data_IF_312674863894
#
_entry.id   IF_312674863894
#
_cell.length_a   1.000
_cell.length_b   1.000
_cell.length_c   1.000
_cell.angle_alpha   90.00
_cell.angle_beta   90.00
_cell.angle_gamma   90.00
#
_symmetry.space_group_name_H-M   'P 1'
#
loop_
_entity.id
_entity.type
_entity.pdbx_description
1 polymer ?
#
# COMPACT_ATOMS: atom_id res chain seq x y z
N UNK A 1 36.96 -26.19 -37.41
CA UNK A 1 35.96 -25.29 -37.50
C UNK A 1 35.01 -25.54 -36.14
N UNK A 2 34.88 -24.63 -35.71
CA UNK A 2 34.70 -24.54 -34.49
C UNK A 2 33.60 -23.48 -34.10
N UNK A 3 32.29 -24.30 -33.69
CA UNK A 3 30.51 -23.77 -33.64
C UNK A 3 31.09 -22.24 -32.55
N UNK A 4 30.87 -21.39 -32.97
CA UNK A 4 30.46 -20.28 -31.53
C UNK A 4 29.29 -20.37 -31.76
N UNK A 5 28.70 -20.95 -30.55
CA UNK A 5 27.51 -20.46 -29.78
C UNK A 5 27.14 -19.44 -29.27
N UNK A 6 26.84 -18.33 -30.35
CA UNK A 6 26.35 -17.02 -29.80
C UNK A 6 24.93 -17.21 -29.20
N UNK A 7 25.39 -17.18 -27.44
CA UNK A 7 24.60 -16.47 -26.58
C UNK A 7 23.78 -15.24 -26.33
N UNK A 8 22.66 -15.37 -27.32
CA UNK A 8 21.83 -13.95 -27.21
C UNK A 8 21.20 -13.77 -26.09
N UNK A 9 21.99 -12.91 -25.34
CA UNK A 9 21.29 -12.75 -23.40
C UNK A 9 20.60 -11.59 -24.34
N UNK A 10 19.63 -11.22 -24.12
CA UNK A 10 18.61 -10.80 -23.95
C UNK A 10 18.20 -9.48 -22.74
N UNK A 11 19.14 -8.57 -23.40
CA UNK A 11 19.56 -7.61 -22.14
C UNK A 11 17.98 -6.89 -22.19
N UNK A 12 17.53 -7.40 -20.65
CA UNK A 12 16.32 -7.01 -19.97
C UNK A 12 16.04 -5.73 -20.02
N UNK A 13 15.58 -4.81 -20.99
CA UNK A 13 15.58 -3.32 -21.11
C UNK A 13 14.73 -2.72 -20.08
N UNK A 14 15.16 -1.85 -19.22
CA UNK A 14 15.09 -1.18 -17.56
C UNK A 14 13.63 -0.65 -17.97
N UNK A 15 12.87 -1.40 -16.96
CA UNK A 15 11.20 -1.13 -16.69
C UNK A 15 10.84 0.01 -16.64
N UNK A 16 11.55 1.17 -16.60
CA UNK A 16 11.19 2.44 -16.17
C UNK A 16 10.29 3.28 -17.45
N UNK A 17 9.11 3.63 -17.23
CA UNK A 17 8.25 4.42 -18.28
C UNK A 17 9.01 6.10 -18.30
N UNK A 18 9.70 6.18 -19.47
CA UNK A 18 10.14 7.66 -19.49
C UNK A 18 9.55 8.90 -19.16
N UNK A 19 8.16 8.56 -19.33
CA UNK A 19 7.44 9.60 -19.50
C UNK A 19 7.65 10.12 -17.68
N UNK A 20 7.59 9.55 -16.85
CA UNK A 20 7.30 10.11 -15.31
C UNK A 20 7.94 10.49 -14.64
N UNK A 21 9.50 10.57 -15.48
CA UNK A 21 10.90 11.54 -15.27
C UNK A 21 11.38 10.95 -13.90
N UNK A 22 11.35 9.88 -13.57
CA UNK A 22 12.09 9.35 -12.45
C UNK A 22 12.56 7.81 -12.25
N UNK A 23 13.58 7.37 -12.04
CA UNK A 23 14.21 5.98 -11.56
C UNK A 23 14.56 5.37 -10.63
N UNK A 24 14.18 3.86 -10.69
CA UNK A 24 14.90 3.22 -9.61
C UNK A 24 15.40 3.59 -8.63
N UNK A 25 15.14 3.23 -6.99
CA UNK A 25 16.44 3.17 -6.50
C UNK A 25 17.67 1.84 -6.43
N UNK A 26 18.72 1.54 -6.43
CA UNK A 26 19.67 1.09 -6.13
C UNK A 26 19.09 -0.40 -5.88
N UNK A 27 19.32 -1.72 -6.12
CA UNK A 27 19.28 -2.90 -5.56
C UNK A 27 19.95 -3.26 -4.44
N UNK A 28 19.59 -3.40 -3.58
CA UNK A 28 20.73 -3.20 -2.66
C UNK A 28 20.84 -4.40 -1.65
N UNK A 29 19.89 -5.65 -2.42
CA UNK A 29 19.72 -7.28 -1.54
C UNK A 29 19.62 -8.18 -2.71
N UNK A 30 20.21 -8.96 -3.32
CA UNK A 30 20.21 -9.65 -4.31
C UNK A 30 18.27 -10.03 -4.09
N UNK A 31 17.99 -11.08 -4.95
CA UNK A 31 16.91 -11.83 -5.61
C UNK A 31 16.69 -13.13 -4.11
N UNK A 32 17.72 -13.21 -3.91
CA UNK A 32 17.27 -14.85 -3.58
C UNK A 32 18.58 -14.66 -1.91
N UNK A 33 17.88 -13.65 -1.92
CA UNK A 33 18.46 -13.14 -0.38
C UNK A 33 17.26 -12.74 0.68
N UNK A 34 17.44 -12.83 2.16
CA UNK A 34 16.17 -12.42 2.73
C UNK A 34 16.60 -11.04 3.26
N UNK A 35 15.47 -10.82 3.16
CA UNK A 35 15.22 -9.26 2.83
C UNK A 35 14.90 -8.58 4.18
N UNK A 36 16.27 -7.46 5.38
CA UNK A 36 16.33 -7.70 6.22
C UNK A 36 14.68 -6.65 7.02
N UNK A 37 14.76 -6.82 7.74
CA UNK A 37 13.29 -6.41 8.12
C UNK A 37 13.76 -4.63 9.12
N UNK A 38 12.44 -3.50 9.05
CA UNK A 38 12.43 -2.73 9.53
C UNK A 38 14.15 -1.45 8.59
N UNK A 39 14.69 -0.74 9.53
CA UNK A 39 15.76 0.42 9.32
C UNK A 39 15.18 1.43 8.29
N UNK A 40 14.36 1.54 8.11
CA UNK A 40 14.02 2.60 7.35
C UNK A 40 13.82 4.10 8.90
N UNK A 41 13.36 5.23 8.24
CA UNK A 41 12.68 6.63 8.57
C UNK A 41 11.14 6.67 8.93
N UNK A 42 10.48 7.47 9.78
CA UNK A 42 9.38 7.96 10.38
C UNK A 42 9.76 9.67 9.00
N UNK A 43 8.76 8.97 8.09
CA UNK A 43 8.24 10.58 7.63
C UNK A 43 6.84 10.98 6.78
N UNK A 44 6.39 11.92 7.08
CA UNK A 44 5.02 12.35 6.55
C UNK A 44 5.52 12.73 5.19
N UNK A 45 7.10 13.47 4.87
CA UNK A 45 7.19 14.08 3.70
C UNK A 45 6.75 15.50 3.28
N UNK A 46 7.78 16.10 2.61
CA UNK A 46 7.07 17.33 1.95
C UNK A 46 6.14 16.93 0.73
N UNK A 47 5.33 17.76 0.53
CA UNK A 47 5.00 18.13 -0.96
C UNK A 47 5.70 17.89 -2.19
N UNK A 48 5.39 16.61 -3.11
CA UNK A 48 6.01 16.74 -4.31
C UNK A 48 5.66 16.19 -5.55
N UNK A 49 5.85 16.62 -6.53
CA UNK A 49 5.28 16.53 -7.89
C UNK A 49 6.37 15.34 -8.85
N UNK A 50 4.91 14.44 -9.48
CA UNK A 50 5.63 13.49 -10.42
C UNK A 50 4.41 13.36 -11.51
N UNK A 51 5.09 13.56 -12.74
CA UNK A 51 4.72 13.46 -14.29
C UNK A 51 3.37 14.48 -14.55
N UNK A 52 4.02 15.59 -13.78
CA UNK A 52 2.88 16.75 -13.44
C UNK A 52 1.70 17.06 -12.13
N UNK A 53 1.42 16.09 -11.45
CA UNK A 53 0.55 15.74 -10.74
C UNK A 53 1.57 16.42 -9.14
N UNK A 54 0.89 16.96 -8.32
CA UNK A 54 1.56 17.50 -6.95
C UNK A 54 0.54 16.36 -5.83
N UNK A 55 1.35 16.18 -4.79
CA UNK A 55 1.24 15.05 -4.32
C UNK A 55 1.35 15.84 -2.64
N UNK A 56 0.76 16.04 -1.88
CA UNK A 56 0.65 16.68 -0.40
C UNK A 56 0.59 15.85 0.76
N UNK A 57 1.62 15.23 0.94
CA UNK A 57 1.76 14.14 2.18
C UNK A 57 0.93 14.91 3.60
N UNK A 58 0.39 14.40 4.41
CA UNK A 58 -0.14 14.62 5.34
C UNK A 58 -0.39 13.44 6.69
N UNK A 59 -0.53 13.98 7.73
CA UNK A 59 -1.15 12.80 8.44
C UNK A 59 -2.57 12.70 8.70
N UNK A 60 -3.36 11.93 8.52
CA UNK A 60 -4.25 11.99 8.54
C UNK A 60 -4.99 10.50 9.32
N UNK A 61 -5.36 10.32 10.18
CA UNK A 61 -5.68 9.34 11.81
C UNK A 61 -6.87 8.93 11.17
N UNK A 62 -7.61 9.94 10.37
CA UNK A 62 -9.23 9.61 10.10
C UNK A 62 -8.98 8.53 8.18
N UNK A 63 -8.06 8.65 7.88
CA UNK A 63 -8.08 7.87 6.63
C UNK A 63 -8.72 6.98 6.33
N UNK A 64 -9.77 7.16 5.06
CA UNK A 64 -10.85 6.22 5.41
C UNK A 64 -11.16 6.48 3.49
N UNK A 65 -10.54 5.53 2.47
CA UNK A 65 -10.94 6.05 1.18
C UNK A 65 -11.44 4.92 0.37
N UNK A 66 -11.93 4.98 -0.67
CA UNK A 66 -12.08 4.07 -1.69
C UNK A 66 -11.58 4.08 -2.83
N UNK A 67 -10.77 3.50 -3.78
CA UNK A 67 -10.24 3.68 -4.59
C UNK A 67 -9.72 2.04 -5.64
N UNK A 68 -8.52 2.36 -6.57
CA UNK A 68 -8.45 1.47 -7.33
C UNK A 68 -7.00 0.78 -6.78
N UNK A 69 -7.11 -0.43 -6.99
CA UNK A 69 -5.23 -1.26 -5.84
C UNK A 69 -4.44 -1.59 -7.17
N UNK A 70 -3.91 -1.73 -7.25
CA UNK A 70 -2.69 -2.76 -7.95
C UNK A 70 -1.50 -3.06 -7.10
N UNK A 71 -1.04 -3.99 -7.71
CA UNK A 71 -0.02 -4.66 -7.58
C UNK A 71 1.71 -4.47 -7.89
N UNK A 72 2.56 -4.43 -7.29
CA UNK A 72 3.97 -4.80 -7.84
C UNK A 72 5.20 -5.64 -7.68
N UNK A 73 6.19 -6.27 -8.38
CA UNK A 73 6.55 -7.26 -8.49
C UNK A 73 7.77 -7.55 -8.26
N UNK A 74 8.54 -8.49 -8.40
CA UNK A 74 10.00 -9.03 -8.19
C UNK A 74 11.14 -7.61 -8.83
N UNK A 75 10.49 -7.10 -9.66
CA UNK A 75 11.82 -5.98 -10.63
C UNK A 75 12.51 -4.78 -9.19
N UNK A 76 11.19 -4.70 -8.09
CA UNK A 76 11.30 -3.50 -7.34
C UNK A 76 12.33 -4.36 -5.58
N UNK A 77 12.09 -6.02 -5.68
CA UNK A 77 12.58 -6.68 -4.55
C UNK A 77 13.75 -6.67 -4.36
N UNK A 78 14.35 -6.32 -3.10
CA UNK A 78 15.26 -6.10 -2.77
C UNK A 78 16.01 -4.48 -2.64
N UNK A 79 15.23 -3.35 -3.35
CA UNK A 79 15.34 -2.00 -3.69
C UNK A 79 14.92 -1.56 -2.55
N UNK A 80 15.42 -0.11 -2.12
CA UNK A 80 15.06 0.44 -1.55
C UNK A 80 13.85 1.35 -1.69
N UNK A 81 12.46 1.54 -0.73
CA UNK A 81 11.52 2.05 -0.61
C UNK A 81 11.40 3.48 -0.36
N UNK A 82 10.58 4.47 -0.41
CA UNK A 82 10.42 5.67 -0.36
C UNK A 82 11.20 6.25 1.38
N UNK A 83 10.97 5.36 2.68
CA UNK A 83 11.39 5.18 3.39
C UNK A 83 12.56 4.91 3.88
N UNK A 84 13.52 4.39 2.57
CA UNK A 84 14.84 3.83 3.55
C UNK A 84 14.36 2.12 3.61
N UNK A 85 13.57 2.04 3.73
CA UNK A 85 13.29 0.04 3.77
C UNK A 85 13.51 -0.83 3.15
N UNK A 86 13.80 -2.00 2.62
CA UNK A 86 13.89 -2.30 1.52
C UNK A 86 12.64 -3.49 1.28
N UNK A 87 12.22 -3.40 0.13
CA UNK A 87 11.31 -4.01 -0.25
C UNK A 87 11.40 -5.47 -0.81
N UNK A 88 10.24 -6.13 0.46
CA UNK A 88 10.21 -7.43 0.17
C UNK A 88 8.62 -8.14 -0.57
N UNK A 89 8.62 -8.41 -1.73
CA UNK A 89 7.31 -8.54 -2.11
C UNK A 89 6.69 -9.96 -1.63
N UNK A 90 7.37 -10.25 -0.42
CA UNK A 90 6.44 -11.94 0.05
C UNK A 90 6.39 -11.19 0.99
N UNK A 91 6.38 -10.01 1.96
CA UNK A 91 6.13 -8.92 2.93
C UNK A 91 4.44 -8.70 2.96
N UNK A 92 3.81 -8.71 3.43
CA UNK A 92 2.41 -7.71 3.93
C UNK A 92 2.55 -6.31 3.70
N UNK A 93 2.83 -6.14 2.34
CA UNK A 93 3.15 -4.40 2.49
C UNK A 93 2.55 -3.17 1.53
N UNK A 94 2.67 -2.04 1.03
CA UNK A 94 2.19 -1.40 0.31
C UNK A 94 2.77 -0.37 0.07
N UNK A 95 2.76 0.75 -1.28
CA UNK A 95 2.60 1.77 -1.39
C UNK A 95 1.68 2.91 -1.43
N UNK A 96 1.37 4.23 -0.78
CA UNK A 96 0.83 4.92 -0.90
C UNK A 96 1.24 6.49 -1.47
N UNK A 97 0.12 7.45 -1.85
CA UNK A 97 0.81 8.82 -2.11
C UNK A 97 1.10 9.26 -1.50
N UNK A 98 0.48 9.44 0.01
CA UNK A 98 -0.02 10.54 0.58
C UNK A 98 0.06 10.28 1.80
N UNK A 99 0.11 8.89 2.57
CA UNK A 99 0.14 8.47 3.78
C UNK A 99 1.70 8.75 4.41
N UNK A 100 1.84 9.21 5.94
CA UNK A 100 3.18 8.91 6.54
C UNK A 100 3.22 7.21 6.65
N UNK A 101 4.85 7.93 6.29
CA UNK A 101 5.51 6.22 6.48
C UNK A 101 6.48 5.74 7.37
N UNK A 102 6.49 4.81 8.19
CA UNK A 102 5.56 3.51 7.45
C UNK A 102 4.56 3.39 8.40
N UNK A 103 3.54 3.51 7.90
CA UNK A 103 2.08 3.18 8.84
C UNK A 103 1.46 2.19 8.71
N UNK A 104 0.88 1.25 9.42
CA UNK A 104 -0.06 0.62 9.10
C UNK A 104 -1.39 0.86 8.44
N UNK A 105 -2.16 -0.05 7.37
CA UNK A 105 -4.19 0.22 7.24
C UNK A 105 -4.31 -0.82 6.64
N UNK A 106 -5.38 -0.98 7.05
CA UNK A 106 -6.48 -2.17 6.37
C UNK A 106 -6.73 -1.98 5.09
N UNK A 107 -6.44 -3.00 4.53
CA UNK A 107 -6.84 -3.29 2.81
C UNK A 107 -8.12 -4.51 3.00
N UNK A 108 -9.12 -3.84 2.14
CA UNK A 108 -10.23 -4.57 1.97
C UNK A 108 -10.58 -4.60 0.38
N UNK A 109 -10.93 -5.76 -0.29
CA UNK A 109 -10.72 -5.79 -1.41
C UNK A 109 -12.50 -6.12 -1.32
N UNK A 110 -13.21 -5.16 -1.99
CA UNK A 110 -14.28 -4.92 -2.38
C UNK A 110 -15.37 -6.04 -3.09
N UNK A 111 -14.46 -6.21 -3.90
CA UNK A 111 -15.24 -7.46 -4.86
C UNK A 111 -15.86 -8.76 -4.27
N UNK A 112 -14.95 -9.04 -3.16
CA UNK A 112 -14.82 -10.96 -2.35
C UNK A 112 -14.55 -10.24 -0.67
N UNK A 113 -14.87 -9.29 -0.59
CA UNK A 113 -14.53 -8.58 1.02
C UNK A 113 -13.95 -9.00 2.03
N UNK A 114 -12.83 -9.83 1.51
CA UNK A 114 -11.22 -10.31 2.00
C UNK A 114 -10.75 -8.56 2.46
N UNK A 115 -10.09 -9.00 3.51
CA UNK A 115 -9.23 -7.93 4.25
C UNK A 115 -7.77 -8.68 4.73
N UNK A 116 -6.84 -7.38 5.08
CA UNK A 116 -5.99 -7.73 5.70
C UNK A 116 -5.00 -6.20 5.97
N UNK A 117 -4.46 -6.37 7.18
CA UNK A 117 -3.52 -5.08 7.55
C UNK A 117 -2.45 -4.95 6.86
N UNK A 118 -1.82 -3.80 6.35
CA UNK A 118 -0.74 -3.71 5.54
C UNK A 118 0.30 -2.84 6.06
N UNK A 119 1.48 -2.88 6.17
CA UNK A 119 2.74 -2.13 6.21
C UNK A 119 2.70 -1.12 4.74
N UNK A 120 2.59 0.06 5.14
CA UNK A 120 2.75 0.74 3.83
C UNK A 120 4.26 1.53 4.44
N UNK A 121 5.14 1.15 3.43
CA UNK A 121 6.81 2.23 3.47
C UNK A 121 6.66 2.26 2.03
N UNK A 122 6.05 2.72 1.23
CA UNK A 122 6.71 3.03 -0.19
C UNK A 122 5.83 4.38 -0.43
N UNK A 123 5.96 5.28 -1.37
CA UNK A 123 5.87 5.82 -2.47
C UNK A 123 4.78 5.71 -3.38
N UNK A 124 4.04 6.31 -4.19
CA UNK A 124 3.23 5.70 -4.89
C UNK A 124 1.66 5.13 -4.90
N UNK A 125 0.92 4.82 -5.68
CA UNK A 125 1.18 4.62 -7.24
C UNK A 125 0.80 6.03 -7.65
N UNK A 126 1.27 6.07 -8.91
CA UNK A 126 0.97 7.35 -9.60
C UNK A 126 0.66 7.34 -10.85
N UNK A 127 0.43 5.64 -11.45
CA UNK A 127 -0.63 5.69 -12.29
C UNK A 127 -2.25 5.95 -12.47
N UNK A 128 -2.79 6.59 -13.44
CA UNK A 128 -4.24 6.28 -13.85
C UNK A 128 -5.11 6.34 -12.54
N UNK A 129 -4.40 7.55 -11.48
CA UNK A 129 -5.28 8.02 -10.36
C UNK A 129 -5.78 6.63 -9.20
N UNK A 130 -4.30 5.78 -9.43
CA UNK A 130 -4.62 4.70 -8.53
C UNK A 130 -4.47 5.14 -6.89
N UNK A 131 -5.30 4.09 -6.02
CA UNK A 131 -5.10 4.44 -4.66
C UNK A 131 -3.93 4.14 -3.79
N UNK A 132 -3.57 2.92 -3.73
CA UNK A 132 -2.67 2.02 -3.46
C UNK A 132 -2.14 1.16 -4.70
N UNK A 133 -0.67 0.58 -4.38
CA UNK A 133 0.15 -0.36 -4.53
C UNK A 133 0.47 -1.19 -3.49
N UNK A 134 -0.11 -2.91 -4.12
CA UNK A 134 0.55 -3.46 -3.12
C UNK A 134 1.47 -4.80 -3.03
N UNK A 135 2.02 -5.65 -2.22
CA UNK A 135 3.24 -6.42 -2.52
C UNK A 135 2.75 -7.27 -3.38
N UNK A 136 3.12 -8.52 -3.71
CA UNK A 136 2.63 -9.62 -4.58
C UNK A 136 2.05 -10.67 -3.26
N UNK A 137 2.17 -10.24 -2.18
CA UNK A 137 1.96 -11.24 -1.31
C UNK A 137 0.83 -10.58 -0.54
N UNK A 138 0.70 -9.48 -0.82
CA UNK A 138 -0.70 -8.64 0.05
C UNK A 138 -1.85 -8.99 -1.77
N UNK A 139 -1.06 -8.83 -2.60
CA UNK A 139 -1.89 -8.87 -3.70
C UNK A 139 -2.74 -10.69 -3.69
N UNK A 140 -1.98 -11.48 -3.18
CA UNK A 140 -2.26 -13.19 -3.49
C UNK A 140 -3.07 -13.38 -2.33
N UNK A 141 -3.01 -13.01 -0.93
CA UNK A 141 -3.99 -13.01 -0.28
C UNK A 141 -5.48 -11.99 0.21
N UNK A 142 -5.38 -10.93 -0.72
CA UNK A 142 -6.59 -10.23 -1.43
C UNK A 142 -7.73 -10.87 -2.32
N UNK A 143 -6.81 -12.01 -3.06
CA UNK A 143 -7.16 -12.58 -4.35
C UNK A 143 -7.39 -11.55 -5.54
N UNK A 144 -6.16 -10.78 -5.46
CA UNK A 144 -6.35 -9.89 -6.93
C UNK A 144 -4.76 -9.96 -7.84
N UNK A 145 -4.08 -10.63 -7.11
CA UNK A 145 -3.28 -11.19 -8.03
C UNK A 145 -3.22 -10.88 -9.63
N UNK A 146 -4.12 -12.22 -10.04
CA UNK A 146 -4.27 -12.78 -11.25
C UNK A 146 -5.44 -11.86 -11.83
N UNK A 147 -5.97 -10.66 -11.14
CA UNK A 147 -6.79 -9.87 -12.24
C UNK A 147 -5.78 -8.37 -12.12
N UNK A 148 -4.91 -8.31 -11.46
CA UNK A 148 -3.89 -6.88 -11.62
C UNK A 148 -4.60 -5.70 -11.10
N UNK A 149 -5.99 -5.80 -11.03
CA UNK A 149 -6.29 -4.55 -10.42
C UNK A 149 -7.56 -5.15 -10.10
N UNK A 150 -8.05 -4.20 -8.32
CA UNK A 150 -9.15 -4.51 -7.55
C UNK A 150 -9.57 -3.06 -7.08
N UNK A 151 -10.64 -3.37 -6.58
CA UNK A 151 -11.44 -1.87 -6.07
C UNK A 151 -11.53 -2.35 -4.71
N UNK A 152 -10.31 -1.86 -3.85
CA UNK A 152 -10.40 -1.14 -2.65
C UNK A 152 -10.46 -0.57 -1.74
N UNK A 153 -10.85 -0.48 -0.34
CA UNK A 153 -10.92 0.37 0.59
C UNK A 153 -9.84 0.27 1.38
N UNK A 154 -9.15 1.46 1.82
CA UNK A 154 -7.74 1.55 2.34
C UNK A 154 -8.52 2.51 3.73
N UNK A 155 -8.00 1.92 5.12
CA UNK A 155 -8.08 2.29 6.16
C UNK A 155 -6.96 2.59 7.17
N UNK A 156 -6.71 3.79 7.64
CA UNK A 156 -5.70 4.11 8.15
C UNK A 156 -6.17 3.42 9.45
N UNK A 157 -4.18 2.85 10.21
CA UNK A 157 -4.75 1.75 11.51
C UNK A 157 -3.76 2.43 12.43
N UNK A 158 -2.35 2.94 12.49
CA UNK A 158 -1.86 3.65 13.18
C UNK A 158 -0.57 3.64 12.40
N UNK A 159 0.54 4.39 12.98
CA UNK A 159 2.25 4.14 13.07
C UNK A 159 2.71 2.72 13.39
N UNK A 160 3.17 2.59 12.12
CA UNK A 160 4.08 1.26 12.09
C UNK A 160 5.01 1.02 12.78
N UNK A 161 5.99 0.27 13.91
CA UNK A 161 6.93 0.67 14.24
C UNK A 161 8.26 0.54 13.37
N UNK A 162 9.16 1.02 13.76
CA UNK A 162 10.71 0.94 12.63
C UNK A 162 11.47 -0.31 12.59
N UNK A 163 11.74 -1.08 13.58
CA UNK A 163 12.17 -2.44 13.75
C UNK A 163 11.45 -3.21 12.83
N UNK A 164 10.14 -3.38 12.23
CA UNK A 164 9.96 -3.81 11.11
C UNK A 164 8.98 -5.53 12.00
N UNK A 165 8.85 -5.42 13.02
CA UNK A 165 8.15 -6.51 13.43
C UNK A 165 6.35 -6.91 12.73
N UNK A 166 6.56 -6.99 11.58
CA UNK A 166 5.33 -7.57 10.83
C UNK A 166 4.84 -8.88 11.44
N UNK A 167 5.39 -9.75 12.35
CA UNK A 167 4.50 -10.53 11.80
C UNK A 167 3.52 -11.66 12.49
N UNK A 168 2.63 -10.24 13.09
CA UNK A 168 1.25 -10.71 13.13
C UNK A 168 0.34 -10.41 12.22
N UNK A 169 0.57 -9.49 11.36
CA UNK A 169 0.11 -8.98 9.87
C UNK A 169 -0.81 -10.45 9.25
N UNK A 170 -0.31 -11.39 9.24
CA UNK A 170 -1.06 -12.73 8.78
C UNK A 170 -2.38 -13.04 9.35
N UNK A 171 -2.09 -12.54 10.61
CA UNK A 171 -2.96 -13.18 11.87
C UNK A 171 -4.40 -11.92 11.23
N UNK A 172 -4.36 -11.11 10.67
CA UNK A 172 -5.59 -9.88 10.14
C UNK A 172 -6.06 -10.30 9.23
N UNK A 173 -5.95 -10.96 8.53
CA UNK A 173 -6.33 -11.31 7.21
C UNK A 173 -7.81 -12.64 8.08
N UNK A 174 -8.71 -11.77 6.78
CA UNK A 174 -10.37 -11.63 7.12
C UNK A 174 -11.78 -11.96 6.23
N UNK A 175 -11.80 -13.49 5.72
CA UNK A 175 -12.71 -13.59 4.75
C UNK A 175 -14.00 -12.88 5.05
N UNK A 176 -14.57 -12.70 4.01
CA UNK A 176 -15.91 -11.73 3.78
C UNK A 176 -16.76 -12.04 5.11
N UNK A 177 -17.09 -10.69 5.54
CA UNK A 177 -17.50 -10.37 6.88
C UNK A 177 -17.56 -11.12 8.17
N UNK A 178 -15.76 -11.42 8.23
CA UNK A 178 -15.10 -10.95 9.30
C UNK A 178 -14.61 -10.01 9.94
N UNK A 179 -14.51 -9.80 10.84
CA UNK A 179 -13.40 -8.50 11.08
C UNK A 179 -12.91 -9.43 12.27
N UNK A 180 -11.49 -8.86 11.90
CA UNK A 180 -9.90 -9.51 12.74
C UNK A 180 -9.96 -8.30 13.39
N UNK A 181 -10.00 -8.57 14.95
CA UNK A 181 -9.19 -7.50 15.63
C UNK A 181 -7.35 -7.12 15.41
N UNK A 182 -7.32 -6.07 15.50
CA UNK A 182 -5.34 -5.41 16.03
C UNK A 182 -4.96 -5.64 17.19
N UNK A 183 -4.35 -6.34 17.78
CA UNK A 183 -3.64 -6.59 18.70
C UNK A 183 -3.00 -5.30 18.84
N UNK A 184 -3.26 -4.62 20.37
CA UNK A 184 -3.59 -3.31 20.60
C UNK A 184 -2.09 -2.86 20.97
N UNK A 185 -0.95 -3.95 21.42
CA UNK A 185 0.45 -3.62 21.79
C UNK A 185 1.16 -3.57 20.39
N UNK A 186 0.95 -3.43 19.08
CA UNK A 186 1.55 -3.57 17.74
C UNK A 186 1.80 -2.58 17.15
N UNK A 187 1.04 -1.28 17.20
CA UNK A 187 0.74 0.03 16.88
C UNK A 187 1.83 1.07 17.70
N UNK A 188 2.37 1.43 16.88
CA UNK A 188 3.24 2.59 17.85
C UNK A 188 2.76 3.67 18.53
N UNK A 189 2.54 4.11 19.50
CA UNK A 189 2.02 5.42 19.93
C UNK A 189 1.91 6.53 19.03
N UNK A 190 1.23 7.47 19.02
CA UNK A 190 0.54 8.69 18.12
C UNK A 190 1.28 9.77 19.09
N UNK A 191 2.41 9.17 19.45
CA UNK A 191 3.41 10.02 20.36
C UNK A 191 4.11 10.86 19.62
N UNK A 192 4.34 12.07 19.62
CA UNK A 192 4.98 13.10 19.05
C UNK A 192 6.09 13.78 19.65
N UNK A 193 6.71 12.87 19.58
CA UNK A 193 8.04 13.14 20.48
C UNK A 193 8.90 11.85 20.22
N UNK A 194 10.32 11.78 20.22
CA UNK A 194 11.48 10.75 20.09
C UNK A 194 11.46 9.95 21.46
N UNK A 195 10.95 9.08 20.99
CA UNK A 195 10.95 7.32 22.13
C UNK A 195 11.60 7.76 23.13
N UNK A 196 11.47 8.58 24.52
CA UNK A 196 12.39 7.58 25.72
C UNK A 196 12.90 6.62 25.95
N UNK A 197 12.97 5.29 25.40
CA UNK A 197 12.70 4.27 25.46
C UNK A 197 14.69 3.86 24.85
N UNK A 198 15.18 5.19 23.41
CA UNK A 198 16.12 4.88 22.93
C UNK A 198 17.34 6.39 23.69
N UNK A 199 17.17 5.58 25.38
CA UNK A 199 18.48 5.86 26.02
C UNK A 199 19.58 4.51 25.51
N UNK A 200 20.61 4.82 25.00
CA UNK A 200 21.71 3.69 25.31
C UNK A 200 21.96 3.39 26.67
N UNK A 201 21.57 2.99 27.37
CA UNK A 201 22.20 2.49 29.19
C UNK A 201 23.66 2.47 29.10
N UNK A 202 24.71 3.46 29.91
CA UNK A 202 25.74 3.18 30.32
C UNK A 202 26.77 4.13 28.79
N UNK A 203 27.24 5.29 28.73
CA UNK A 203 27.96 5.98 28.67
C UNK A 203 28.42 6.74 29.84
N UNK A 204 29.72 6.30 30.30
CA UNK A 204 30.35 7.81 31.67
C UNK A 204 30.25 8.85 31.16
N UNK A 205 30.09 9.73 31.78
CA UNK A 205 30.23 11.14 31.61
C UNK A 205 31.51 11.73 31.33
N UNK A 206 31.40 12.66 30.24
CA UNK A 206 32.62 13.53 30.09
C UNK A 206 31.79 15.09 29.82
N UNK A 207 31.58 15.99 30.54
CA UNK A 207 31.56 17.19 29.99
C UNK A 207 32.39 17.93 28.96
N UNK A 208 31.64 18.20 27.87
CA UNK A 208 32.39 19.65 26.82
C UNK A 208 31.58 20.29 26.08
N UNK A 209 31.41 21.32 26.56
CA UNK A 209 30.57 22.54 25.86
C UNK A 209 30.94 22.44 24.45
N UNK A 210 29.89 23.36 23.92
CA UNK A 210 29.85 23.18 22.56
C UNK A 210 28.46 23.72 21.30
N UNK A 211 28.54 24.65 21.27
CA UNK A 211 27.22 25.88 20.54
C UNK A 211 27.47 25.20 18.59
N UNK A 212 26.18 25.52 17.95
CA UNK A 212 25.71 25.86 16.53
C UNK A 212 26.22 24.99 15.60
N UNK A 213 25.01 24.52 14.87
CA UNK A 213 24.84 24.90 13.14
C UNK A 213 25.74 24.06 12.37
N UNK A 214 25.08 23.27 11.56
CA UNK A 214 25.49 23.15 10.26
C UNK A 214 24.20 22.45 9.45
N UNK A 215 23.18 22.85 8.79
CA UNK A 215 22.59 22.67 7.81
C UNK A 215 23.07 21.20 7.19
N UNK A 216 22.11 20.46 7.26
CA UNK A 216 22.49 19.14 6.25
C UNK A 216 21.65 20.01 4.88
N UNK A 217 22.60 19.44 3.65
CA UNK A 217 21.97 19.93 2.37
C UNK A 217 21.01 19.06 1.75
N UNK A 218 20.05 19.71 1.18
CA UNK A 218 19.26 18.96 0.51
C UNK A 218 19.59 18.14 -0.80
N UNK A 219 18.80 17.06 -0.05
CA UNK A 219 18.80 15.83 -0.72
C UNK A 219 18.25 16.13 -1.88
N UNK A 220 19.03 15.84 -3.33
CA UNK A 220 18.12 15.95 -4.56
C UNK A 220 17.18 14.65 -4.64
N UNK A 221 15.80 14.67 -4.62
CA UNK A 221 14.90 13.83 -5.00
C UNK A 221 14.61 13.06 -6.67
N UNK A 222 15.55 13.92 -7.63
CA UNK A 222 15.41 13.76 -8.51
C UNK A 222 15.43 11.99 -9.10
N UNK A 223 16.06 10.89 -8.23
CA UNK A 223 16.45 9.97 -8.64
C UNK A 223 15.04 8.72 -7.65
N UNK A 224 14.67 9.00 -7.28
CA UNK A 224 13.62 7.66 -7.40
C UNK A 224 12.02 7.33 -8.04
N UNK A 225 12.01 6.62 -8.21
CA UNK A 225 11.12 5.66 -8.87
C UNK A 225 9.84 5.00 -8.17
N UNK A 226 8.97 5.19 -8.50
CA UNK A 226 7.82 4.30 -7.80
C UNK A 226 7.19 2.37 -8.94
N UNK A 227 6.55 2.27 -8.09
CA UNK A 227 7.12 0.23 -8.76
C UNK A 227 6.08 0.22 -9.76
N UNK A 228 5.51 1.12 -10.71
CA UNK A 228 5.02 1.26 -11.48
C UNK A 228 4.35 1.05 -13.02
N UNK A 229 6.51 1.67 -13.67
CA UNK A 229 6.83 1.87 -14.78
C UNK A 229 6.43 0.89 -15.93
N UNK A 230 5.24 -0.50 -15.49
CA UNK A 230 5.08 -1.28 -16.64
C UNK A 230 3.06 -1.14 -16.45
N UNK A 231 3.30 -1.07 -17.49
CA UNK A 231 1.47 -0.91 -18.09
C UNK A 231 1.43 -2.69 -19.14
N UNK A 232 1.31 -3.56 -18.39
CA UNK A 232 0.32 -4.61 -19.22
C UNK A 232 -1.41 -3.91 -19.46
N UNK A 233 -1.56 -3.62 -21.15
CA UNK A 233 -2.70 -3.02 -21.56
C UNK A 233 -4.24 -3.82 -20.56
N UNK A 234 -4.99 -3.41 -20.09
CA UNK A 234 -6.69 -3.66 -20.05
C UNK A 234 -7.34 -2.91 -19.09
N UNK A 235 -6.86 -1.28 -18.85
CA UNK A 235 -7.58 -0.84 -18.11
C UNK A 235 -8.88 -0.75 -18.47
N UNK A 236 -9.29 -0.52 -19.66
CA UNK A 236 -10.80 -0.08 -19.42
C UNK A 236 -11.78 -1.26 -19.35
N UNK A 237 -11.23 -2.87 -20.04
CA UNK A 237 -12.19 -3.58 -19.61
C UNK A 237 -12.42 -4.09 -18.12
N UNK A 238 -11.46 -3.88 -17.35
CA UNK A 238 -11.72 -3.87 -16.01
C UNK A 238 -12.08 -3.09 -14.85
N UNK A 239 -12.27 -1.96 -15.84
CA UNK A 239 -13.22 -0.87 -15.23
C UNK A 239 -14.83 -1.29 -15.43
N UNK A 240 -14.44 -1.88 -16.59
CA UNK A 240 -16.21 -2.45 -17.21
C UNK A 240 -16.65 -3.21 -16.70
N UNK A 241 -15.46 -4.37 -16.66
CA UNK A 241 -16.46 -5.55 -15.83
C UNK A 241 -16.50 -5.27 -14.29
N UNK A 242 -16.08 -4.19 -13.27
CA UNK A 242 -16.21 -3.87 -12.10
C UNK A 242 -17.76 -3.20 -12.12
N UNK A 243 -17.95 -2.22 -13.16
CA UNK A 243 -19.38 -1.27 -13.46
C UNK A 243 -20.51 -2.44 -13.87
N UNK A 244 -20.21 -3.64 -14.63
CA UNK A 244 -20.65 -4.34 -15.10
C UNK A 244 -21.48 -5.45 -13.97
N UNK A 245 -20.62 -5.79 -13.00
CA UNK A 245 -20.67 -6.85 -11.58
C UNK A 245 -21.71 -6.01 -10.68
N UNK A 246 -21.89 -4.30 -11.27
CA UNK A 246 -22.97 -3.80 -10.46
C UNK A 246 -24.62 -4.14 -10.57
N UNK A 247 -24.48 -4.04 -12.52
CA UNK A 247 -25.79 -4.10 -12.74
C UNK A 247 -26.70 -5.91 -12.79
N UNK A 248 -25.78 -6.87 -12.39
CA UNK A 248 -26.05 -8.05 -12.59
C UNK A 248 -26.73 -8.73 -11.19
N UNK A 249 -26.37 -7.37 -9.99
CA UNK A 249 -26.50 -7.61 -8.58
C UNK A 249 -28.19 -6.92 -8.43
N UNK A 250 -28.87 -6.50 -9.52
CA UNK A 250 -29.95 -5.43 -8.93
C UNK A 250 -31.27 -5.78 -9.70
N UNK A 251 -31.56 -7.29 -10.07
CA UNK A 251 -32.32 -7.66 -10.78
C UNK A 251 -33.01 -9.16 -9.54
N UNK A 252 -33.67 -8.32 -8.25
CA UNK A 252 -34.75 -9.34 -7.69
C UNK A 252 -35.84 -8.17 -7.37
N UNK A 253 -37.28 -8.14 -7.88
CA UNK A 253 -37.93 -6.81 -7.33
C UNK A 253 -38.45 -7.83 -6.30
N UNK A 254 -38.32 -7.71 -4.92
CA UNK A 254 -39.05 -8.07 -3.76
C UNK A 254 -39.97 -7.44 -4.09
N UNK A 255 -41.43 -7.42 -4.13
CA UNK A 255 -42.94 -7.38 -3.76
C UNK A 255 -42.90 -7.55 -2.50
N UNK A 256 -43.05 -6.38 -1.67
CA UNK A 256 -43.28 -5.96 -0.30
C UNK A 256 -44.43 -4.94 -0.63
N UNK A 257 -45.84 -5.56 -0.73
CA UNK A 257 -46.67 -4.82 -0.52
C UNK A 257 -46.92 -4.56 1.41
N UNK A 258 -47.53 -3.06 1.41
CA UNK A 258 -47.79 -2.87 2.68
C UNK A 258 -49.05 -3.40 3.71
N UNK A 259 -48.38 -4.33 4.42
CA UNK A 259 -49.96 -4.51 5.49
C UNK A 259 -49.77 -3.28 6.07
N UNK A 260 -51.15 -2.65 6.08
CA UNK A 260 -51.49 -1.63 7.29
C UNK A 260 -53.16 -2.15 7.33
N UNK A 261 -53.20 -2.59 8.95
CA UNK A 261 -54.75 -2.99 9.13
C UNK A 261 -55.46 -1.98 8.61
N UNK A 262 -56.64 -2.13 8.34
CA UNK A 262 -57.99 -1.64 8.80
C UNK A 262 -59.42 -2.76 9.10
N UNK A 263 -59.90 -2.80 9.89
CA UNK A 263 -60.83 -4.28 10.19
C UNK A 263 -61.93 -4.13 8.77
N UNK A 264 -63.10 -5.22 9.17
CA UNK A 264 -63.67 -5.25 8.09
C UNK A 264 -65.62 -4.56 8.78
N UNK A 265 -66.09 -4.44 7.62
CA UNK A 265 -67.40 -4.62 7.93
C UNK A 265 -68.34 -5.01 6.59
N UNK A 266 -68.68 -6.52 6.62
CA UNK A 266 -69.62 -6.62 5.78
C UNK A 266 -71.25 -5.50 5.30
N UNK A 267 -71.70 -5.72 3.99
CA UNK A 267 -73.11 -5.77 4.23
C UNK A 267 -73.23 -5.93 2.61
N UNK A 268 -73.69 -6.61 1.89
CA UNK A 268 -74.98 -7.14 0.68
C UNK A 268 -75.05 -6.62 0.09
N UNK A 269 -75.65 -6.89 -1.41
CA UNK A 269 -75.91 -5.94 -2.75
C UNK A 269 -76.98 -6.26 -3.07
N UNK A 270 -76.94 -4.89 -4.20
CA UNK A 270 -77.73 -5.08 -5.64
C UNK A 270 -77.00 -4.26 -6.52
#
# INVERSE_FOLDING_TARGET
MALVLSACGSLRESAFDPKLGVSASKRVVDTNKPIPKGGGVYKVGKPYKVAGKWYYPREDTKYDEVGVASWYGDDFHGRQTANGEIYDMHALSAAHPTLPLPTYARVTNLSNGRSVVVRVNDRGPYAHDRLIDLSAQTAKVLDMRHHGLAKVRVQYIGRAPLEGDDTWLTTTYAEAGQVKPIPDNRIAANTDGPDPRLRPQNVLSLTTTGSIGQANPAVDMSAYAPAWAMTGNRVADAFAAIESSRVQRGGTTSRIESLILNHPASIDPR
#
